data_IF_939697622342
#
_entry.id   IF_939697622342
#
_cell.length_a   1.000
_cell.length_b   1.000
_cell.length_c   1.000
_cell.angle_alpha   90.00
_cell.angle_beta   90.00
_cell.angle_gamma   90.00
#
_symmetry.space_group_name_H-M   'P 1'
#
loop_
_entity.id
_entity.type
_entity.pdbx_description
1 polymer ?
#
# COMPACT_ATOMS: atom_id res chain seq x y z
N UNK A 1 4.24 -24.84 37.90
CA UNK A 1 5.96 -25.13 38.17
C UNK A 1 6.40 -25.22 37.07
N UNK A 2 7.36 -23.90 36.45
CA UNK A 2 8.20 -24.53 35.32
C UNK A 2 7.76 -24.20 34.01
N UNK A 3 7.75 -22.99 33.80
CA UNK A 3 8.35 -22.58 32.33
C UNK A 3 8.50 -21.14 32.35
N UNK A 4 8.79 -20.40 33.49
CA UNK A 4 9.19 -18.71 33.64
C UNK A 4 10.59 -19.28 33.80
N UNK A 5 11.67 -19.71 33.13
CA UNK A 5 12.70 -19.67 33.26
C UNK A 5 13.89 -19.80 31.94
N UNK A 6 13.60 -18.77 31.09
CA UNK A 6 14.34 -18.31 29.86
C UNK A 6 14.26 -16.75 29.78
N UNK A 7 14.15 -16.25 30.56
CA UNK A 7 14.50 -14.69 30.29
C UNK A 7 15.81 -14.15 30.95
N UNK A 8 16.12 -14.95 31.96
CA UNK A 8 17.08 -14.48 32.89
C UNK A 8 18.65 -14.83 33.08
N UNK A 9 18.93 -14.87 31.88
CA UNK A 9 20.66 -14.93 31.34
C UNK A 9 21.37 -14.33 30.46
N UNK A 10 20.71 -13.21 29.81
CA UNK A 10 21.28 -12.14 29.11
C UNK A 10 21.86 -11.07 29.93
N UNK A 11 21.36 -10.61 30.85
CA UNK A 11 21.88 -9.63 31.60
C UNK A 11 22.83 -9.34 32.60
N UNK A 12 23.74 -10.76 32.41
CA UNK A 12 25.36 -10.29 33.15
C UNK A 12 26.43 -9.74 32.69
N UNK A 13 26.25 -9.47 31.52
CA UNK A 13 27.58 -8.87 30.78
C UNK A 13 27.65 -7.59 30.46
N UNK A 14 27.10 -6.77 30.72
CA UNK A 14 27.24 -5.39 30.64
C UNK A 14 27.38 -4.20 31.75
N UNK A 15 27.67 -4.57 32.80
CA UNK A 15 28.12 -3.97 34.10
C UNK A 15 29.84 -4.13 34.15
N UNK A 16 30.79 -3.59 33.59
CA UNK A 16 32.27 -3.13 34.25
C UNK A 16 32.88 -2.68 32.89
N UNK A 17 33.21 -1.90 32.98
CA UNK A 17 34.50 -0.87 33.47
C UNK A 17 34.22 0.66 33.76
N UNK A 18 33.80 1.82 34.01
CA UNK A 18 34.70 2.30 34.77
C UNK A 18 34.77 3.97 34.81
N UNK A 19 34.66 4.95 35.58
CA UNK A 19 34.91 6.12 34.87
C UNK A 19 36.58 6.84 34.57
N UNK A 20 36.46 7.79 34.06
CA UNK A 20 36.85 9.35 34.44
C UNK A 20 36.68 10.88 33.52
N UNK A 21 35.84 11.22 33.84
CA UNK A 21 36.75 12.90 34.30
C UNK A 21 37.55 13.82 33.25
N UNK A 22 37.06 15.00 32.65
CA UNK A 22 36.80 16.11 32.43
C UNK A 22 37.21 16.67 31.91
N UNK A 23 36.57 18.16 31.70
CA UNK A 23 36.89 19.62 31.64
C UNK A 23 36.97 20.27 30.20
N UNK A 24 35.81 21.30 30.23
CA UNK A 24 36.07 23.08 29.78
C UNK A 24 35.56 23.30 28.50
N UNK A 25 35.23 23.76 27.42
CA UNK A 25 35.11 25.04 27.73
C UNK A 25 34.03 25.82 26.83
N UNK A 26 33.65 26.82 26.90
CA UNK A 26 32.92 28.00 26.52
C UNK A 26 32.85 27.95 25.07
N UNK A 27 31.89 28.49 24.11
CA UNK A 27 31.47 29.94 23.86
C UNK A 27 29.87 29.95 22.73
N UNK A 28 29.15 31.04 22.91
CA UNK A 28 28.26 31.78 21.92
C UNK A 28 27.24 31.31 21.67
N UNK A 29 26.34 31.76 22.27
CA UNK A 29 24.94 32.62 21.54
C UNK A 29 25.45 33.09 20.33
N UNK A 30 24.27 32.68 19.30
CA UNK A 30 23.94 33.37 18.07
C UNK A 30 22.16 33.07 18.13
N UNK A 31 21.02 33.38 17.83
CA UNK A 31 20.28 33.64 17.42
C UNK A 31 20.34 33.74 15.73
N UNK A 32 19.83 32.62 15.25
CA UNK A 32 19.61 32.71 14.11
C UNK A 32 18.55 32.50 13.69
N UNK A 33 17.21 32.73 12.84
CA UNK A 33 15.98 32.44 12.37
C UNK A 33 16.05 30.93 11.70
N UNK A 34 14.78 30.90 11.52
CA UNK A 34 14.54 29.90 10.99
C UNK A 34 14.23 29.67 9.30
N UNK A 35 15.13 29.75 8.19
CA UNK A 35 14.69 29.63 7.28
C UNK A 35 15.23 28.25 6.68
N UNK A 36 13.67 27.19 6.09
CA UNK A 36 14.02 26.08 5.41
C UNK A 36 15.03 26.42 4.12
N UNK A 37 15.95 25.95 4.48
CA UNK A 37 16.47 25.45 3.44
C UNK A 37 16.34 23.85 2.93
N UNK A 38 15.61 23.93 1.85
CA UNK A 38 15.88 22.32 1.33
C UNK A 38 16.98 22.28 1.01
N UNK A 39 17.69 20.94 1.55
CA UNK A 39 18.73 20.38 0.74
C UNK A 39 18.77 19.58 -0.66
N UNK A 40 18.72 19.89 -2.02
CA UNK A 40 18.41 19.42 -2.63
C UNK A 40 18.34 17.30 -3.19
N UNK A 41 18.78 17.12 -2.05
CA UNK A 41 19.33 15.73 -2.28
C UNK A 41 18.49 14.66 -0.99
N UNK A 42 17.93 15.29 -0.28
CA UNK A 42 16.62 14.22 0.43
C UNK A 42 15.38 13.86 -0.51
N UNK A 43 15.47 12.92 -1.15
CA UNK A 43 14.35 11.89 -1.66
C UNK A 43 13.26 12.17 -0.78
N UNK A 44 11.84 12.63 -1.43
CA UNK A 44 10.66 12.78 -0.58
C UNK A 44 10.58 11.41 -0.32
N UNK A 45 9.80 11.21 1.52
CA UNK A 45 9.62 9.86 1.84
C UNK A 45 8.55 9.47 1.67
N UNK A 46 7.54 8.75 1.84
CA UNK A 46 5.75 8.53 1.41
C UNK A 46 5.17 9.16 3.50
N UNK A 47 6.05 8.21 4.37
CA UNK A 47 5.99 8.74 5.94
C UNK A 47 4.00 8.60 6.10
N UNK A 48 3.45 9.13 6.43
CA UNK A 48 2.05 8.65 6.67
C UNK A 48 1.53 8.69 5.87
N UNK A 49 1.40 8.91 4.99
CA UNK A 49 0.95 8.44 3.58
C UNK A 49 1.05 6.90 3.39
N UNK A 50 1.54 6.05 4.18
CA UNK A 50 2.19 4.59 3.81
C UNK A 50 0.68 3.72 4.49
N UNK A 51 -0.24 4.09 4.62
CA UNK A 51 -1.81 3.68 4.69
C UNK A 51 -2.60 3.65 3.82
N UNK A 52 -2.59 4.90 3.13
CA UNK A 52 -3.24 5.41 2.17
C UNK A 52 -2.41 4.45 0.65
N UNK A 53 -1.04 4.68 0.85
CA UNK A 53 -0.11 3.86 -0.08
C UNK A 53 -0.66 2.03 -0.31
N UNK A 54 -0.77 1.69 0.78
CA UNK A 54 -0.86 0.29 1.31
C UNK A 54 -2.52 -0.06 0.89
N UNK A 55 -3.57 0.73 0.68
CA UNK A 55 -4.56 0.02 0.62
C UNK A 55 -4.62 0.55 -1.09
N UNK A 56 -3.88 0.77 -1.45
CA UNK A 56 -3.84 0.67 -3.28
C UNK A 56 -3.01 0.06 -3.63
N UNK A 57 -1.94 -0.43 -3.34
CA UNK A 57 -1.31 -1.26 -3.44
C UNK A 57 -2.02 -2.69 -2.97
N UNK A 58 -2.91 -2.99 -1.67
CA UNK A 58 -3.79 -4.08 -2.17
C UNK A 58 -5.12 -4.14 -3.01
N UNK A 59 -5.36 -2.83 -3.56
CA UNK A 59 -6.53 -3.38 -4.34
C UNK A 59 -6.18 -3.67 -5.89
N UNK A 60 -4.64 -2.83 -6.39
CA UNK A 60 -3.90 -3.39 -7.23
C UNK A 60 -3.61 -4.73 -7.18
N UNK A 61 -3.79 -5.69 -6.49
CA UNK A 61 -3.00 -7.17 -6.12
C UNK A 61 -4.20 -7.52 -6.16
N UNK A 62 -5.58 -7.65 -5.84
CA UNK A 62 -6.31 -8.22 -5.56
C UNK A 62 -7.08 -8.08 -7.14
N UNK A 63 -6.68 -6.63 -8.31
CA UNK A 63 -7.24 -6.60 -9.25
C UNK A 63 -6.96 -6.92 -10.39
N UNK A 64 -4.90 -7.35 -10.16
CA UNK A 64 -4.40 -8.38 -11.14
C UNK A 64 -5.13 -10.15 -10.79
N UNK A 65 -5.17 -10.67 -9.64
CA UNK A 65 -5.53 -11.69 -9.09
C UNK A 65 -6.78 -12.09 -9.61
N UNK A 66 -7.78 -11.20 -10.08
CA UNK A 66 -9.36 -11.18 -10.20
C UNK A 66 -9.23 -11.27 -11.87
N UNK A 67 -8.11 -11.01 -12.25
CA UNK A 67 -7.60 -11.02 -14.09
C UNK A 67 -6.76 -12.63 -14.45
N UNK A 68 -6.70 -13.40 -13.34
CA UNK A 68 -5.71 -14.66 -13.44
C UNK A 68 -6.42 -15.58 -14.57
N UNK A 69 -6.31 -16.39 -15.16
CA UNK A 69 -7.09 -17.54 -15.88
C UNK A 69 -7.59 -18.16 -15.36
N UNK A 70 -7.47 -18.53 -14.18
CA UNK A 70 -8.78 -18.93 -13.46
C UNK A 70 -9.96 -18.58 -12.49
N UNK A 71 -9.60 -17.08 -12.50
CA UNK A 71 -10.91 -16.28 -11.76
C UNK A 71 -11.33 -15.97 -13.51
N UNK A 72 -10.82 -15.84 -14.53
CA UNK A 72 -11.73 -15.44 -15.52
C UNK A 72 -12.43 -16.52 -16.46
N UNK A 73 -11.95 -17.76 -16.00
CA UNK A 73 -12.55 -19.33 -16.10
C UNK A 73 -13.91 -18.83 -15.31
N UNK A 74 -13.86 -18.73 -14.15
CA UNK A 74 -14.88 -18.81 -12.86
C UNK A 74 -15.69 -17.97 -13.79
N UNK A 75 -15.32 -16.63 -13.89
CA UNK A 75 -16.31 -15.49 -13.82
C UNK A 75 -16.75 -16.55 -15.31
N UNK A 76 -16.72 -16.83 -16.54
CA UNK A 76 -17.88 -17.00 -17.44
C UNK A 76 -18.20 -18.39 -17.43
N UNK A 77 -17.85 -19.58 -16.98
CA UNK A 77 -18.21 -20.29 -16.22
C UNK A 77 -19.70 -20.53 -15.69
N UNK A 78 -18.91 -20.33 -14.44
CA UNK A 78 -20.20 -20.15 -13.16
C UNK A 78 -20.92 -18.84 -12.75
N UNK A 79 -19.91 -17.05 -12.95
CA UNK A 79 -21.12 -16.37 -12.76
C UNK A 79 -22.11 -15.71 -13.32
N UNK A 80 -21.61 -15.91 -14.98
CA UNK A 80 -22.24 -15.48 -15.56
C UNK A 80 -23.57 -16.39 -16.52
N UNK A 81 -23.26 -17.06 -16.35
CA UNK A 81 -23.99 -18.50 -16.31
C UNK A 81 -25.28 -18.97 -15.26
N UNK A 82 -24.92 -18.17 -13.89
CA UNK A 82 -25.96 -18.50 -13.05
C UNK A 82 -27.63 -17.94 -13.37
N UNK A 83 -28.38 -18.56 -12.89
CA UNK A 83 -29.77 -17.98 -13.46
C UNK A 83 -30.35 -16.80 -13.35
N UNK A 84 -29.59 -16.50 -11.81
CA UNK A 84 -29.96 -15.16 -10.97
C UNK A 84 -29.60 -13.97 -12.37
N UNK A 85 -28.07 -13.86 -12.52
CA UNK A 85 -27.46 -12.88 -13.55
C UNK A 85 -28.45 -13.04 -15.03
N UNK A 86 -28.94 -14.32 -15.58
CA UNK A 86 -29.55 -14.46 -16.68
C UNK A 86 -30.49 -13.78 -16.48
N UNK A 87 -31.13 -13.87 -15.47
CA UNK A 87 -32.74 -13.40 -14.95
C UNK A 87 -32.84 -12.10 -14.57
N UNK A 88 -31.54 -11.42 -14.05
CA UNK A 88 -31.73 -9.98 -13.39
C UNK A 88 -30.97 -8.98 -14.05
N UNK A 89 -30.17 -9.53 -15.20
CA UNK A 89 -29.18 -8.58 -15.81
C UNK A 89 -29.11 -8.89 -17.35
N UNK A 90 -29.31 -10.02 -17.58
CA UNK A 90 -29.03 -10.42 -19.69
C UNK A 90 -28.66 -11.19 -19.50
N UNK A 91 -28.77 -12.36 -20.58
CA UNK A 91 -28.66 -13.58 -21.02
C UNK A 91 -27.61 -13.64 -22.02
N UNK A 92 -27.46 -12.36 -22.32
CA UNK A 92 -26.42 -12.10 -23.44
C UNK A 92 -25.16 -12.11 -23.10
N UNK A 93 -24.10 -13.30 -23.03
CA UNK A 93 -22.93 -13.36 -22.90
C UNK A 93 -21.57 -12.23 -23.37
N UNK A 94 -22.25 -11.49 -24.53
CA UNK A 94 -21.41 -10.39 -24.84
C UNK A 94 -21.57 -9.01 -23.71
N UNK A 95 -22.76 -8.83 -23.54
CA UNK A 95 -23.22 -7.55 -22.63
C UNK A 95 -22.93 -7.77 -21.24
N UNK A 96 -22.41 -8.81 -20.62
CA UNK A 96 -22.40 -9.35 -19.39
C UNK A 96 -20.90 -8.76 -19.62
N UNK A 97 -19.90 -9.48 -20.31
CA UNK A 97 -18.87 -9.44 -20.56
C UNK A 97 -18.23 -7.92 -20.69
N UNK A 98 -18.74 -7.03 -21.22
CA UNK A 98 -18.55 -5.62 -21.45
C UNK A 98 -18.73 -4.77 -20.46
N UNK A 99 -20.07 -5.11 -19.59
CA UNK A 99 -20.01 -4.36 -18.21
C UNK A 99 -18.83 -5.18 -17.39
N UNK A 100 -18.62 -6.41 -16.90
CA UNK A 100 -17.21 -6.76 -16.45
C UNK A 100 -15.81 -6.01 -17.09
N UNK A 101 -16.04 -5.77 -17.97
CA UNK A 101 -14.62 -5.06 -18.98
C UNK A 101 -14.87 -3.85 -18.35
N UNK A 102 -15.89 -2.90 -18.39
CA UNK A 102 -16.29 -1.44 -17.78
C UNK A 102 -15.64 -1.56 -16.04
N UNK A 103 -16.18 -2.42 -15.28
CA UNK A 103 -16.11 -2.71 -14.39
C UNK A 103 -13.98 -2.67 -13.78
N UNK A 104 -14.14 -3.78 -14.11
CA UNK A 104 -12.56 -3.88 -13.91
C UNK A 104 -11.32 -2.25 -14.49
N UNK A 105 -11.79 -2.12 -16.13
CA UNK A 105 -11.34 -0.26 -16.16
C UNK A 105 -11.46 0.56 -15.04
N UNK A 106 -12.67 0.35 -14.31
CA UNK A 106 -13.25 1.41 -13.42
C UNK A 106 -11.91 1.36 -12.15
N UNK A 107 -12.43 -0.01 -11.80
CA UNK A 107 -11.05 -0.20 -10.85
C UNK A 107 -9.61 0.09 -10.88
N UNK A 108 -9.12 0.08 -12.47
CA UNK A 108 -8.01 0.26 -12.74
C UNK A 108 -7.70 1.97 -12.73
N UNK A 109 -8.80 2.45 -13.14
CA UNK A 109 -8.62 3.84 -13.11
C UNK A 109 -8.39 4.79 -12.03
N UNK A 110 -9.25 3.92 -11.19
CA UNK A 110 -9.34 4.50 -9.58
C UNK A 110 -7.99 4.43 -9.32
N UNK A 111 -7.04 3.56 -9.44
CA UNK A 111 -6.22 2.98 -8.98
C UNK A 111 -4.81 3.98 -9.47
N UNK A 112 -5.09 4.34 -10.98
CA UNK A 112 -3.89 4.88 -11.84
C UNK A 112 -4.00 6.48 -11.04
N UNK A 113 -5.82 6.78 -11.06
CA UNK A 113 -5.80 8.40 -10.55
C UNK A 113 -4.49 8.49 -8.66
N UNK A 114 -4.82 7.58 -8.27
CA UNK A 114 -4.10 7.72 -7.30
C UNK A 114 -2.29 7.90 -6.84
N UNK A 115 -1.93 7.01 -8.22
CA UNK A 115 -0.63 7.02 -8.69
C UNK A 115 -0.34 8.09 -9.40
N UNK A 116 -1.37 8.93 -10.35
CA UNK A 116 -0.75 10.12 -10.79
C UNK A 116 -0.66 11.35 -9.30
N UNK A 117 -1.67 11.16 -8.93
CA UNK A 117 -1.36 12.08 -7.58
C UNK A 117 0.18 11.91 -6.96
N UNK A 118 0.36 10.41 -6.55
CA UNK A 118 1.59 10.38 -5.83
C UNK A 118 2.68 10.74 -6.29
N UNK A 119 2.18 10.53 -7.87
CA UNK A 119 3.53 10.99 -9.06
C UNK A 119 3.70 12.13 -8.93
N UNK A 120 2.80 12.77 -8.79
CA UNK A 120 3.19 14.42 -8.56
C UNK A 120 4.54 14.87 -7.69
N UNK A 121 4.94 14.04 -6.73
CA UNK A 121 5.78 14.02 -5.54
C UNK A 121 6.77 13.63 -5.99
N UNK A 122 7.15 12.80 -7.05
CA UNK A 122 8.21 12.46 -7.71
C UNK A 122 9.30 12.94 -8.29
N UNK A 123 10.87 12.89 -7.94
CA UNK A 123 11.46 13.62 -8.89
C UNK A 123 12.01 12.83 -10.04
N UNK A 124 11.54 11.95 -10.85
CA UNK A 124 11.97 11.43 -12.05
C UNK A 124 10.67 11.69 -12.86
N UNK A 125 11.20 12.66 -13.95
CA UNK A 125 10.12 13.30 -15.00
C UNK A 125 9.11 12.16 -15.69
N UNK A 126 9.64 11.17 -15.92
CA UNK A 126 8.68 9.44 -16.41
C UNK A 126 7.95 9.10 -15.33
N UNK A 127 7.39 9.68 -14.01
CA UNK A 127 6.65 9.25 -12.69
C UNK A 127 5.73 10.54 -12.79
N UNK A 128 6.25 12.12 -12.96
CA UNK A 128 5.51 13.05 -13.39
C UNK A 128 4.33 13.78 -14.34
N UNK A 129 5.11 12.94 -15.46
CA UNK A 129 4.12 12.62 -16.52
C UNK A 129 3.38 11.20 -16.63
N UNK A 130 3.31 10.53 -15.20
CA UNK A 130 2.34 9.28 -15.62
C UNK A 130 0.87 9.15 -16.26
N UNK A 131 0.19 9.99 -15.76
CA UNK A 131 -1.07 10.91 -15.84
C UNK A 131 -1.13 11.21 -17.71
N UNK A 132 -0.51 11.38 -18.04
CA UNK A 132 -0.48 12.00 -19.39
C UNK A 132 -0.55 10.48 -20.43
N UNK A 133 1.13 9.80 -20.20
CA UNK A 133 1.51 8.45 -20.56
C UNK A 133 0.26 7.64 -20.61
N UNK A 134 -0.57 7.54 -18.99
CA UNK A 134 -1.65 6.47 -19.49
C UNK A 134 -3.14 7.13 -20.00
N UNK A 135 -3.08 8.26 -19.85
CA UNK A 135 -4.04 8.85 -20.78
C UNK A 135 -3.90 8.35 -21.95
N UNK A 136 -2.99 8.87 -22.74
CA UNK A 136 -2.14 8.29 -24.06
C UNK A 136 -2.63 6.43 -24.51
N UNK A 137 -1.95 5.39 -23.33
CA UNK A 137 -1.81 4.60 -23.67
C UNK A 137 -3.66 3.59 -23.73
N UNK A 138 -4.20 4.46 -22.98
CA UNK A 138 -5.73 4.27 -23.14
C UNK A 138 -6.45 4.97 -24.22
N UNK A 139 -6.51 5.63 -24.71
CA UNK A 139 -6.49 6.66 -26.12
C UNK A 139 -5.51 5.78 -27.24
N UNK A 140 -5.00 4.49 -27.09
CA UNK A 140 -4.47 3.76 -28.17
C UNK A 140 -3.20 4.71 -29.10
N UNK A 141 -2.95 5.78 -28.75
CA UNK A 141 -2.09 6.62 -29.30
C UNK A 141 -0.38 5.93 -29.08
N UNK A 142 -0.17 5.18 -27.72
CA UNK A 142 1.41 4.42 -27.44
C UNK A 142 0.74 2.88 -27.08
N UNK A 143 1.58 2.33 -27.73
CA UNK A 143 1.46 0.80 -27.27
C UNK A 143 2.36 0.46 -26.28
N UNK A 144 1.74 -0.18 -24.95
CA UNK A 144 2.56 -0.52 -24.37
C UNK A 144 4.17 -1.21 -24.00
N UNK A 145 4.29 -1.60 -25.27
CA UNK A 145 5.51 -2.32 -26.37
C UNK A 145 6.47 -1.00 -26.23
N UNK A 146 6.03 -0.03 -26.38
CA UNK A 146 6.79 1.56 -26.51
C UNK A 146 7.19 2.02 -25.24
N UNK A 147 6.19 1.97 -24.01
CA UNK A 147 6.22 1.88 -22.89
C UNK A 147 7.64 1.47 -21.76
N UNK A 148 8.14 0.66 -22.46
CA UNK A 148 9.57 -0.26 -22.32
C UNK A 148 9.65 -0.65 -20.96
N UNK A 149 8.24 -1.60 -20.71
CA UNK A 149 7.97 -1.97 -19.50
C UNK A 149 8.45 -3.43 -19.30
N UNK A 150 9.04 -4.15 -18.95
CA UNK A 150 9.57 -5.45 -18.81
C UNK A 150 8.45 -6.28 -18.25
N UNK A 151 8.14 -7.06 -19.39
CA UNK A 151 6.75 -8.16 -18.65
C UNK A 151 7.46 -9.54 -18.09
N UNK A 152 8.73 -9.86 -17.52
CA UNK A 152 9.06 -11.07 -17.49
C UNK A 152 8.74 -10.85 -16.07
N UNK A 153 8.27 -10.02 -15.41
CA UNK A 153 8.78 -10.17 -13.51
C UNK A 153 7.53 -9.57 -13.03
N UNK A 154 6.32 -9.63 -13.29
CA UNK A 154 4.91 -9.42 -12.77
C UNK A 154 4.32 -9.98 -11.92
N UNK A 155 4.44 -11.23 -11.62
CA UNK A 155 5.08 -11.79 -10.29
C UNK A 155 5.77 -11.66 -9.23
N UNK A 156 6.82 -10.92 -9.49
CA UNK A 156 7.72 -10.74 -8.46
C UNK A 156 6.85 -9.42 -7.67
N UNK A 157 6.77 -8.53 -9.00
CA UNK A 157 6.58 -7.11 -8.72
C UNK A 157 4.76 -7.35 -7.47
N UNK A 158 4.23 -8.17 -7.90
CA UNK A 158 2.91 -8.56 -6.97
C UNK A 158 3.66 -8.86 -5.88
N UNK A 159 4.49 -9.88 -5.72
CA UNK A 159 4.57 -10.14 -4.35
C UNK A 159 5.77 -9.51 -3.68
N UNK A 160 6.22 -8.01 -4.22
CA UNK A 160 6.53 -7.03 -3.75
C UNK A 160 5.72 -5.90 -3.15
N UNK A 161 4.85 -5.95 -4.05
CA UNK A 161 3.87 -5.10 -3.29
C UNK A 161 3.06 -5.93 -2.25
N UNK A 162 2.72 -7.08 -1.85
CA UNK A 162 2.47 -7.64 -0.84
C UNK A 162 3.09 -7.78 0.28
N UNK A 163 4.45 -8.12 0.18
CA UNK A 163 5.35 -7.48 1.26
C UNK A 163 5.02 -6.09 2.00
N UNK A 164 5.17 -5.42 0.91
CA UNK A 164 5.05 -3.88 1.54
C UNK A 164 3.77 -3.90 1.96
N UNK A 165 2.74 -4.22 1.85
CA UNK A 165 1.13 -4.79 2.67
C UNK A 165 1.47 -4.82 3.69
N UNK A 166 1.96 -6.06 3.63
CA UNK A 166 1.92 -6.71 5.36
C UNK A 166 2.87 -5.94 6.29
N UNK A 167 4.09 -5.53 5.88
CA UNK A 167 5.08 -4.68 6.48
C UNK A 167 4.28 -3.48 6.87
N UNK A 168 3.39 -3.01 6.44
CA UNK A 168 3.02 -1.68 6.61
C UNK A 168 1.35 -2.13 7.80
N UNK A 169 0.99 -3.13 7.55
CA UNK A 169 -0.05 -3.01 8.39
C UNK A 169 0.21 -4.08 9.86
N UNK A 170 1.56 -4.52 9.84
CA UNK A 170 2.42 -4.59 10.58
C UNK A 170 2.85 -3.96 11.68
N UNK A 171 3.43 -2.76 10.96
CA UNK A 171 3.50 -1.40 11.10
C UNK A 171 2.70 -0.52 11.69
N UNK A 172 0.89 -0.79 11.63
CA UNK A 172 -0.14 -0.17 11.68
C UNK A 172 -0.49 -0.61 13.61
N UNK A 173 -0.43 -2.44 13.48
CA UNK A 173 -0.64 -3.12 14.80
C UNK A 173 -0.09 -2.83 15.91
N UNK A 174 1.75 -2.54 15.61
CA UNK A 174 2.64 -2.33 16.56
C UNK A 174 1.93 -0.87 17.11
N UNK A 175 2.01 0.45 16.45
CA UNK A 175 1.56 1.52 16.48
C UNK A 175 -0.13 1.63 17.55
N UNK A 176 -0.54 0.44 17.12
CA UNK A 176 -2.11 0.90 17.76
C UNK A 176 -1.74 0.31 19.24
N UNK A 177 -0.81 -1.12 19.62
CA UNK A 177 -0.18 -2.14 20.85
C UNK A 177 0.71 -0.05 21.67
N UNK A 178 1.21 0.58 21.06
CA UNK A 178 1.80 1.64 21.74
C UNK A 178 0.80 2.67 22.15
N UNK A 179 -0.34 2.90 21.35
CA UNK A 179 -0.91 3.30 21.59
C UNK A 179 -1.69 3.39 23.10
N UNK A 180 -2.47 2.22 22.73
CA UNK A 180 -3.17 1.29 24.24
C UNK A 180 -2.11 1.02 25.35
N UNK A 181 -0.83 1.17 24.92
CA UNK A 181 0.43 1.15 26.19
C UNK A 181 0.62 2.20 27.13
N UNK A 182 0.38 3.62 25.83
CA UNK A 182 0.82 4.88 26.52
C UNK A 182 -0.62 5.16 26.96
N UNK A 183 -2.12 4.76 26.50
CA UNK A 183 -3.21 5.17 27.59
C UNK A 183 -3.56 4.35 28.70
N UNK A 184 -3.33 3.02 28.81
CA UNK A 184 -2.58 2.70 30.08
C UNK A 184 -2.37 3.46 30.88
N UNK A 185 -0.96 3.48 30.38
CA UNK A 185 0.35 4.67 31.95
C UNK A 185 -0.93 5.46 32.10
N UNK A 186 -1.45 6.38 31.16
CA UNK A 186 -1.90 7.60 32.07
C UNK A 186 -3.26 7.36 32.68
N UNK A 187 -3.87 6.28 32.90
CA UNK A 187 -4.80 5.65 33.68
C UNK A 187 -3.72 5.34 35.16
N UNK A 188 -2.80 4.51 34.76
CA UNK A 188 -2.01 4.51 35.81
C UNK A 188 -1.33 5.45 36.84
N UNK A 189 -1.07 6.47 36.31
CA UNK A 189 -0.34 7.96 36.85
C UNK A 189 -1.48 8.15 38.26
N UNK A 190 -2.23 7.12 38.83
CA UNK A 190 -2.54 7.17 40.05
C UNK A 190 -2.53 6.03 41.01
N UNK A 191 -1.75 5.41 40.49
CA UNK A 191 -1.07 4.16 41.57
C UNK A 191 0.67 4.78 41.93
N UNK A 192 1.05 4.29 43.25
CA UNK A 192 1.97 4.97 43.85
C UNK A 192 3.38 3.55 43.84
N UNK A 193 3.36 2.67 42.88
CA UNK A 193 3.76 2.39 42.62
C UNK A 193 5.26 2.20 41.41
N UNK A 194 6.54 2.70 41.82
CA UNK A 194 7.49 3.42 40.82
C UNK A 194 8.02 2.22 40.27
N UNK A 195 7.90 0.96 40.55
CA UNK A 195 8.44 -0.51 40.08
C UNK A 195 7.40 -1.14 39.13
N UNK A 196 6.35 -1.00 39.08
CA UNK A 196 5.40 -1.31 38.35
C UNK A 196 5.71 0.21 37.05
N UNK A 197 5.72 1.36 37.25
CA UNK A 197 5.87 2.28 36.10
C UNK A 197 7.19 2.21 35.59
N UNK A 198 8.34 1.84 36.24
CA UNK A 198 9.62 1.27 35.58
C UNK A 198 9.54 0.12 34.28
N UNK A 199 8.63 -0.67 34.85
CA UNK A 199 8.47 -1.79 33.80
C UNK A 199 7.46 -1.32 32.64
N UNK A 200 6.40 -0.42 32.80
CA UNK A 200 5.77 0.02 32.04
C UNK A 200 6.49 1.42 30.78
N UNK A 201 7.16 1.86 31.42
CA UNK A 201 8.49 2.75 30.66
C UNK A 201 9.48 1.27 29.93
N UNK A 202 9.77 0.62 30.34
CA UNK A 202 10.69 -0.11 29.84
C UNK A 202 10.18 -0.63 28.44
N UNK A 203 8.56 -0.61 28.67
CA UNK A 203 8.08 -1.72 27.82
C UNK A 203 7.09 -0.41 26.65
N UNK A 204 7.54 0.58 26.63
CA UNK A 204 7.08 1.87 25.85
C UNK A 204 8.58 1.74 24.97
N UNK A 205 9.60 1.12 25.84
CA UNK A 205 11.11 2.05 24.68
C UNK A 205 11.08 0.94 24.03
N UNK A 206 11.14 -0.45 24.49
CA UNK A 206 11.04 -1.87 23.40
C UNK A 206 10.12 -1.29 22.58
N UNK A 207 8.90 -1.12 22.46
CA UNK A 207 7.77 -1.16 21.79
C UNK A 207 7.80 0.37 20.12
N UNK A 208 8.52 1.25 21.17
CA UNK A 208 9.29 2.18 19.98
C UNK A 208 10.30 1.90 19.34
N UNK A 209 11.61 0.86 19.98
CA UNK A 209 12.23 0.42 19.07
C UNK A 209 11.72 -0.14 18.19
N UNK A 210 11.16 -1.46 18.41
CA UNK A 210 10.40 -2.15 16.89
C UNK A 210 9.82 -1.43 15.98
N UNK A 211 8.92 -0.29 16.89
CA UNK A 211 7.78 0.57 15.55
C UNK A 211 9.34 1.01 14.65
N UNK A 212 10.27 1.14 15.03
CA UNK A 212 11.94 1.90 14.73
C UNK A 212 12.03 1.14 13.12
N UNK A 213 12.34 0.02 13.88
CA UNK A 213 12.61 -1.10 12.52
C UNK A 213 11.68 -1.40 11.47
N UNK A 214 10.48 -1.25 12.24
CA UNK A 214 9.22 -1.47 10.99
C UNK A 214 8.97 -0.48 10.12
N UNK A 215 8.99 0.91 10.51
CA UNK A 215 9.27 2.18 9.62
C UNK A 215 9.76 1.78 8.70
N UNK A 216 11.46 0.85 8.69
CA UNK A 216 12.36 1.19 7.76
C UNK A 216 12.23 -0.01 6.59
N UNK A 217 11.05 -0.77 7.46
CA UNK A 217 10.98 -2.55 6.23
C UNK A 217 9.42 -1.96 5.11
N UNK A 218 8.55 -0.69 6.08
CA UNK A 218 7.55 -0.68 5.43
C UNK A 218 7.59 -0.11 4.64
N UNK A 219 6.41 1.14 3.72
CA UNK A 219 6.11 2.15 3.12
C UNK A 219 6.42 3.16 3.70
N UNK A 220 6.25 3.30 4.85
CA UNK A 220 7.01 4.59 5.78
C UNK A 220 8.09 5.46 5.41
N UNK A 221 9.20 4.62 5.21
CA UNK A 221 11.13 4.95 4.91
C UNK A 221 10.78 5.19 3.47
N UNK A 222 9.80 4.32 2.57
CA UNK A 222 10.21 4.42 0.95
C UNK A 222 10.12 5.31 0.44
N UNK A 223 10.57 5.65 -0.51
CA UNK A 223 10.48 7.02 -1.51
C UNK A 223 8.87 7.39 -2.61
N UNK A 224 8.98 8.44 -2.98
CA UNK A 224 7.64 8.22 -3.67
C UNK A 224 7.71 7.93 -5.47
N UNK A 225 9.23 7.72 -6.12
CA UNK A 225 10.21 7.32 -7.16
C UNK A 225 9.78 5.86 -7.15
N UNK A 226 10.47 5.46 -5.73
CA UNK A 226 10.52 3.92 -5.87
C UNK A 226 9.22 2.80 -5.63
N UNK A 227 7.82 3.42 -5.21
CA UNK A 227 6.71 3.10 -4.91
C UNK A 227 5.45 3.20 -5.97
N UNK A 228 5.86 5.11 -6.39
CA UNK A 228 5.27 5.25 -7.78
C UNK A 228 5.45 4.28 -8.95
N UNK A 229 6.92 4.10 -8.93
CA UNK A 229 7.41 3.26 -10.19
C UNK A 229 7.08 2.07 -10.26
N UNK A 230 6.85 1.36 -9.17
CA UNK A 230 6.39 0.22 -9.26
C UNK A 230 4.92 0.31 -9.16
N UNK A 231 3.79 1.00 -8.60
CA UNK A 231 2.96 0.88 -9.05
C UNK A 231 2.23 1.09 -10.66
N UNK A 232 2.60 2.38 -11.21
CA UNK A 232 2.93 2.62 -12.59
C UNK A 232 3.28 1.45 -13.44
N UNK A 233 4.10 0.74 -13.25
CA UNK A 233 4.57 -0.82 -13.98
C UNK A 233 3.37 -1.41 -13.58
N UNK A 234 2.97 -1.49 -12.56
CA UNK A 234 1.61 -2.91 -12.23
C UNK A 234 0.47 -2.50 -12.88
N UNK A 235 -0.11 -0.95 -13.28
CA UNK A 235 -1.11 -0.50 -13.71
C UNK A 235 -0.99 -1.09 -14.84
N UNK A 236 0.09 -0.52 -15.87
CA UNK A 236 0.26 -0.53 -17.22
C UNK A 236 0.07 -2.55 -17.21
N UNK A 237 0.48 -2.87 -17.13
CA UNK A 237 0.45 -4.69 -16.93
C UNK A 237 -1.01 -5.09 -16.88
N UNK A 238 -1.43 -4.72 -15.65
CA UNK A 238 -3.32 -4.99 -15.41
C UNK A 238 -3.73 -4.04 -16.98
N UNK A 239 -3.68 -3.11 -17.49
CA UNK A 239 -4.18 -2.66 -18.52
C UNK A 239 -4.36 -3.50 -19.76
N UNK A 240 -2.80 -4.36 -20.22
CA UNK A 240 -2.30 -5.21 -21.23
C UNK A 240 -3.10 -6.33 -20.62
N UNK A 241 -3.13 -6.76 -19.47
CA UNK A 241 -4.28 -7.71 -19.17
C UNK A 241 -5.36 -8.07 -19.45
N UNK A 242 -6.38 -6.65 -19.12
CA UNK A 242 -7.16 -6.23 -19.25
C UNK A 242 -7.26 -6.51 -20.80
N UNK A 243 -7.18 -6.12 -21.54
CA UNK A 243 -6.95 -6.03 -23.30
C UNK A 243 -6.84 -7.18 -23.59
N UNK A 244 -5.98 -8.21 -22.81
CA UNK A 244 -5.51 -9.65 -23.61
C UNK A 244 -7.04 -10.24 -23.42
N UNK A 245 -7.58 -10.54 -21.88
CA UNK A 245 -8.62 -11.31 -21.48
C UNK A 245 -9.92 -10.93 -22.07
N UNK A 246 -10.28 -9.30 -22.43
CA UNK A 246 -11.28 -8.64 -23.32
C UNK A 246 -11.37 -8.48 -23.90
N UNK A 247 -10.13 -8.48 -24.99
CA UNK A 247 -10.34 -7.54 -26.25
C UNK A 247 -11.35 -8.00 -27.60
N UNK A 248 -12.30 -8.87 -27.24
CA UNK A 248 -13.14 -8.80 -28.24
C UNK A 248 -14.05 -8.04 -27.53
N UNK A 249 -14.12 -7.69 -26.49
CA UNK A 249 -15.65 -6.76 -25.85
C UNK A 249 -15.26 -5.42 -25.65
N UNK A 250 -14.11 -5.04 -26.31
CA UNK A 250 -13.75 -3.43 -25.96
C UNK A 250 -14.79 -2.73 -27.16
N UNK A 251 -15.25 -1.96 -27.15
CA UNK A 251 -16.22 -1.53 -27.99
C UNK A 251 -15.21 -1.23 -29.13
N UNK A 252 -14.65 -1.72 -30.08
CA UNK A 252 -14.16 -1.68 -31.33
C UNK A 252 -15.31 -0.79 -31.94
N UNK A 253 -15.29 0.38 -32.29
CA UNK A 253 -15.70 1.31 -33.62
C UNK A 253 -17.01 1.85 -33.10
N UNK A 254 -17.03 2.45 -32.22
CA UNK A 254 -18.75 3.47 -32.49
C UNK A 254 -18.76 4.78 -31.61
N UNK A 255 -17.35 4.94 -30.80
CA UNK A 255 -17.41 5.79 -29.73
C UNK A 255 -16.67 6.88 -29.66
N UNK A 256 -16.71 8.14 -30.39
CA UNK A 256 -16.54 9.08 -30.83
C UNK A 256 -15.75 9.69 -29.21
N UNK A 257 -14.15 10.79 -29.41
CA UNK A 257 -13.66 10.61 -28.62
C UNK A 257 -14.51 11.50 -27.07
N UNK A 258 -15.25 12.22 -27.36
CA UNK A 258 -15.88 12.40 -26.10
C UNK A 258 -16.43 11.94 -25.06
N UNK A 259 -17.06 10.26 -25.14
CA UNK A 259 -16.94 9.59 -24.07
C UNK A 259 -16.38 8.84 -23.53
N UNK A 260 -14.87 8.76 -24.40
CA UNK A 260 -13.84 8.09 -23.40
C UNK A 260 -13.21 9.89 -22.77
N UNK A 261 -13.64 11.30 -23.16
CA UNK A 261 -13.38 12.26 -22.26
C UNK A 261 -14.28 11.81 -20.90
N UNK A 262 -15.35 11.45 -21.02
CA UNK A 262 -16.18 11.41 -20.01
C UNK A 262 -15.74 10.02 -18.72
N UNK A 263 -15.53 9.54 -19.31
CA UNK A 263 -14.44 7.87 -18.68
C UNK A 263 -13.33 9.05 -17.73
N UNK A 264 -12.66 9.76 -18.53
CA UNK A 264 -11.96 10.78 -17.84
C UNK A 264 -12.12 11.79 -17.16
N UNK A 265 -13.34 12.60 -17.07
CA UNK A 265 -13.99 13.23 -16.42
C UNK A 265 -14.39 12.71 -14.45
N UNK A 266 -14.90 11.15 -15.08
CA UNK A 266 -15.56 10.95 -13.75
C UNK A 266 -14.47 9.81 -13.02
N UNK A 267 -12.98 9.82 -13.47
CA UNK A 267 -12.05 10.22 -12.41
C UNK A 267 -11.76 10.93 -11.42
N UNK A 268 -12.57 11.99 -11.69
CA UNK A 268 -12.09 13.10 -10.24
C UNK A 268 -13.11 13.35 -9.13
N UNK A 269 -14.49 12.49 -9.12
CA UNK A 269 -15.49 12.17 -8.24
C UNK A 269 -15.04 11.56 -7.15
N UNK A 270 -14.98 10.49 -6.92
CA UNK A 270 -15.04 8.97 -6.09
C UNK A 270 -13.46 9.18 -5.08
N UNK A 271 -13.57 9.99 -4.82
CA UNK A 271 -12.46 10.21 -3.55
C UNK A 271 -13.19 10.28 -2.17
N UNK A 272 -13.61 8.76 -1.54
CA UNK A 272 -14.77 8.70 -0.68
C UNK A 272 -14.68 7.30 0.07
N UNK A 273 -14.01 6.26 -0.28
CA UNK A 273 -14.09 4.70 0.38
C UNK A 273 -13.05 4.02 0.62
N UNK A 274 -11.58 4.49 1.37
CA UNK A 274 -10.45 3.86 1.43
C UNK A 274 -10.23 3.50 2.90
N UNK A 275 -11.12 3.43 3.77
CA UNK A 275 -10.71 2.97 5.30
C UNK A 275 -11.65 2.15 5.31
N UNK A 276 -13.29 1.33 5.02
CA UNK A 276 -13.56 -0.02 5.07
C UNK A 276 -12.71 -1.29 4.41
N UNK A 277 -11.93 -0.41 3.28
CA UNK A 277 -11.42 -1.20 2.52
C UNK A 277 -10.07 -2.63 2.87
N UNK A 278 -9.15 -1.83 4.00
CA UNK A 278 -8.13 -2.52 4.55
C UNK A 278 -8.62 -3.47 5.52
N UNK A 279 -9.79 -2.64 5.86
CA UNK A 279 -10.72 -3.23 7.13
C UNK A 279 -11.10 -4.85 6.58
N UNK A 280 -12.00 -5.34 5.41
CA UNK A 280 -12.73 -6.08 5.00
C UNK A 280 -11.43 -6.98 4.16
N UNK A 281 -10.51 -6.39 3.72
CA UNK A 281 -8.87 -7.21 3.51
C UNK A 281 -8.88 -7.78 4.82
N UNK A 282 -7.92 -7.30 5.58
CA UNK A 282 -7.80 -7.91 6.94
C UNK A 282 -8.92 -8.75 7.41
N UNK A 283 -9.97 -8.58 7.56
CA UNK A 283 -10.88 -9.78 7.91
C UNK A 283 -10.52 -10.83 7.01
N UNK A 284 -10.75 -10.65 5.75
CA UNK A 284 -10.86 -11.59 4.64
C UNK A 284 -9.48 -12.60 4.97
N UNK A 285 -8.35 -12.16 5.01
CA UNK A 285 -7.04 -12.89 4.81
C UNK A 285 -6.18 -13.01 5.97
N UNK A 286 -7.11 -13.08 7.32
CA UNK A 286 -6.60 -13.86 8.29
C UNK A 286 -7.49 -14.92 8.53
N UNK A 287 -8.13 -14.80 8.17
CA UNK A 287 -9.04 -16.11 7.80
C UNK A 287 -8.57 -17.33 7.22
N UNK A 288 -7.36 -17.15 6.62
CA UNK A 288 -6.72 -18.55 6.14
C UNK A 288 -5.75 -19.07 6.93
N UNK A 289 -5.15 -18.34 8.33
CA UNK A 289 -4.37 -18.73 8.69
C UNK A 289 -4.56 -19.70 10.46
N UNK A 290 -6.02 -19.93 10.31
CA UNK A 290 -6.29 -20.98 11.59
C UNK A 290 -7.16 -22.11 11.06
N UNK A 291 -6.93 -23.49 9.74
CA UNK A 291 -7.13 -24.61 9.86
C UNK A 291 -6.35 -25.09 9.36
N UNK A 292 -5.08 -25.52 9.63
CA UNK A 292 -4.31 -27.04 9.22
C UNK A 292 -3.55 -27.32 10.61
N UNK A 293 -4.12 -28.21 11.38
CA UNK A 293 -3.81 -28.66 12.80
C UNK A 293 -4.62 -30.03 13.59
N UNK A 294 -4.13 -30.70 12.48
CA UNK A 294 -4.32 -32.17 12.69
C UNK A 294 -4.09 -33.24 11.67
#
# INVERSE_FOLDING_TARGET
MFAEARILSNLRHAFSTDQSKKKNSNKKKKKKSQSHSKDPNTKETIGILSFEVASVMSKTVHLHRSLSDAEIARLKSEALRSDGVCTLVSADEHLLLSLALAEKLDDLNRIASVVSRLGRRCSEATLLGFEHVYADVLAGRIEFRDVGCPTRDMESTIKKLERYVTSTVSLYNELEVLNELEQSVKKFQSVQHEETRRVFEQKIMWQRHDIGGLRDSSLWNQTYDKVVGLLARTVFSIYERIRLVFGDYFPESRLGSQEQSRMFSAMSVQVGESVLVIQDWLRREGAKGLFCGA
#
